data_IF_191503757187
#
_entry.id   IF_191503757187
#
_cell.length_a   1.000
_cell.length_b   1.000
_cell.length_c   1.000
_cell.angle_alpha   90.00
_cell.angle_beta   90.00
_cell.angle_gamma   90.00
#
_symmetry.space_group_name_H-M   'P 1'
#
loop_
_entity.id
_entity.type
_entity.pdbx_description
1 polymer ?
#
# COMPACT_ATOMS: atom_id res chain seq x y z
N UNK A 1 47.51 8.98 -5.01
CA UNK A 1 46.69 8.01 -4.48
C UNK A 1 45.56 8.83 -4.01
N UNK A 2 44.33 9.61 -4.81
CA UNK A 2 43.33 9.59 -4.54
C UNK A 2 42.16 8.59 -4.23
N UNK A 3 41.92 8.22 -3.11
CA UNK A 3 40.63 7.15 -2.86
C UNK A 3 39.68 8.03 -2.84
N UNK A 4 38.86 7.47 -4.32
CA UNK A 4 37.72 7.91 -4.70
C UNK A 4 37.07 7.65 -4.05
N UNK A 5 36.53 7.84 -2.87
CA UNK A 5 35.55 7.15 -2.19
C UNK A 5 33.89 7.38 -3.56
N UNK A 6 33.54 6.20 -4.20
CA UNK A 6 32.18 6.28 -4.78
C UNK A 6 31.18 6.43 -4.22
N UNK A 7 30.78 8.06 -3.43
CA UNK A 7 29.82 8.29 -3.39
C UNK A 7 28.38 7.49 -4.19
N UNK A 8 28.05 6.60 -3.72
CA UNK A 8 27.20 5.89 -3.95
C UNK A 8 26.11 7.22 -3.44
N UNK A 9 25.35 6.99 -4.83
CA UNK A 9 24.28 8.44 -4.42
C UNK A 9 22.88 7.43 -3.55
N UNK A 10 23.05 7.35 -2.28
CA UNK A 10 22.17 7.01 -1.13
C UNK A 10 20.64 7.69 -1.84
N UNK A 11 19.50 7.14 -2.54
CA UNK A 11 18.49 7.54 -2.49
C UNK A 11 17.88 7.91 -0.95
N UNK A 12 17.89 9.29 -1.10
CA UNK A 12 16.95 9.25 0.00
C UNK A 12 15.77 8.99 0.32
N UNK A 13 14.95 8.09 -0.50
CA UNK A 13 13.48 7.74 -0.75
C UNK A 13 14.29 5.95 -0.90
N UNK A 14 14.07 5.45 0.31
CA UNK A 14 14.11 3.73 -0.13
C UNK A 14 12.59 3.66 -0.70
N UNK A 15 12.62 2.66 -1.71
CA UNK A 15 11.30 2.22 -2.30
C UNK A 15 11.09 0.98 -1.48
N UNK A 16 11.69 -0.04 -1.02
CA UNK A 16 11.85 -0.81 -0.86
C UNK A 16 10.80 -1.49 0.81
N UNK A 17 11.61 -0.35 1.72
CA UNK A 17 10.88 -0.15 3.03
C UNK A 17 9.98 0.45 3.06
N UNK A 18 9.77 1.52 1.80
CA UNK A 18 8.39 1.61 1.67
C UNK A 18 7.34 1.18 0.94
N UNK A 19 7.71 0.26 0.03
CA UNK A 19 6.50 -0.61 -0.02
C UNK A 19 6.11 -2.33 0.79
N UNK A 20 6.99 -2.34 2.15
CA UNK A 20 6.80 -2.83 3.22
C UNK A 20 6.29 -1.73 4.04
N UNK A 21 5.90 -0.91 4.60
CA UNK A 21 5.44 0.00 5.04
C UNK A 21 4.47 0.48 4.64
N UNK A 22 3.77 0.42 3.24
CA UNK A 22 2.46 0.71 2.69
C UNK A 22 1.66 -0.38 2.52
N UNK A 23 2.06 -1.82 2.49
CA UNK A 23 1.44 -2.64 2.95
C UNK A 23 1.03 -3.46 4.21
N UNK A 24 1.71 -2.74 5.28
CA UNK A 24 1.61 -2.96 6.40
C UNK A 24 0.31 -2.20 6.85
N UNK A 25 0.57 -0.81 6.06
CA UNK A 25 -0.79 0.44 6.43
C UNK A 25 -1.76 -0.19 5.42
N UNK A 26 -1.75 0.01 4.60
CA UNK A 26 -3.09 -0.97 3.82
C UNK A 26 -3.41 -2.18 4.23
N UNK A 27 -3.05 -3.00 5.06
CA UNK A 27 -3.53 -4.60 5.45
C UNK A 27 -4.09 -4.06 7.34
N UNK A 28 -3.71 -3.11 8.19
CA UNK A 28 -4.02 -2.32 9.36
C UNK A 28 -5.51 -1.61 8.79
N UNK A 29 -5.26 -0.85 7.48
CA UNK A 29 -6.59 0.03 7.28
C UNK A 29 -8.18 -0.82 6.95
N UNK A 30 -7.69 -1.79 5.90
CA UNK A 30 -8.53 -2.76 5.62
C UNK A 30 -8.85 -3.50 6.72
N UNK A 31 -7.95 -4.01 8.02
CA UNK A 31 -8.14 -4.76 9.15
C UNK A 31 -9.75 -3.76 10.11
N UNK A 32 -9.07 -2.94 10.02
CA UNK A 32 -10.09 -1.73 11.31
C UNK A 32 -11.06 -1.16 10.50
N UNK A 33 -11.01 -1.19 8.91
CA UNK A 33 -12.56 -1.28 7.80
C UNK A 33 -13.36 -2.79 7.92
N UNK A 34 -13.05 -3.49 7.93
CA UNK A 34 -13.50 -4.92 8.27
C UNK A 34 -13.86 -5.50 9.64
N UNK A 35 -12.98 -4.76 10.81
CA UNK A 35 -13.51 -4.77 12.23
C UNK A 35 -15.38 -3.80 12.31
N UNK A 36 -14.65 -2.73 11.48
CA UNK A 36 -16.20 -1.89 11.78
C UNK A 36 -17.58 -2.74 11.04
N UNK A 37 -17.28 -3.22 9.51
CA UNK A 37 -18.72 -3.95 8.97
C UNK A 37 -19.40 -5.04 10.20
N UNK A 38 -18.47 -5.42 10.63
CA UNK A 38 -19.13 -6.46 11.60
C UNK A 38 -19.45 -5.97 12.93
N UNK A 39 -19.43 -4.82 13.20
CA UNK A 39 -20.00 -4.55 14.60
C UNK A 39 -21.20 -4.18 15.19
N UNK A 40 -21.54 -5.01 16.08
CA UNK A 40 -23.01 -4.81 16.09
C UNK A 40 -23.79 -3.80 16.74
N UNK A 41 -25.17 -2.96 16.98
CA UNK A 41 -25.62 -1.95 16.92
C UNK A 41 -25.64 -2.23 19.28
N UNK A 42 -25.24 -1.17 19.28
CA UNK A 42 -24.98 -1.22 21.00
C UNK A 42 -26.03 -0.32 21.16
N UNK A 43 -27.09 -0.42 22.21
CA UNK A 43 -27.37 1.21 22.87
C UNK A 43 -26.79 1.78 23.77
N UNK A 44 -27.42 3.03 24.50
CA UNK A 44 -26.62 4.13 25.07
C UNK A 44 -25.69 3.45 26.30
N UNK A 45 -26.49 2.45 26.43
CA UNK A 45 -25.91 1.90 28.21
C UNK A 45 -25.17 0.57 27.51
N UNK A 46 -24.56 0.48 26.42
CA UNK A 46 -23.82 -0.41 26.32
C UNK A 46 -24.45 -2.60 26.07
N UNK A 47 -25.28 -2.03 26.19
CA UNK A 47 -26.35 -3.18 25.74
C UNK A 47 -26.18 -3.69 24.35
N UNK A 48 -26.16 -4.60 23.96
CA UNK A 48 -26.46 -5.50 22.80
C UNK A 48 -26.74 -6.70 22.56
N UNK A 49 -27.80 -7.20 21.91
CA UNK A 49 -28.08 -8.32 21.63
C UNK A 49 -27.16 -9.54 21.31
N UNK A 50 -26.14 -8.83 20.73
CA UNK A 50 -25.26 -10.18 20.64
C UNK A 50 -24.07 -10.26 21.84
N UNK A 51 -23.80 -11.05 22.57
CA UNK A 51 -22.75 -11.68 23.56
C UNK A 51 -21.62 -11.42 23.51
N UNK A 52 -21.13 -11.08 22.03
CA UNK A 52 -19.44 -10.70 21.91
C UNK A 52 -19.27 -9.42 21.67
N UNK A 53 -20.39 -8.56 21.65
CA UNK A 53 -20.25 -7.08 21.15
C UNK A 53 -19.12 -6.70 21.94
N UNK A 54 -19.28 -6.25 23.19
CA UNK A 54 -17.89 -5.58 24.16
C UNK A 54 -16.19 -6.12 23.48
N UNK A 55 -16.60 -7.67 22.84
CA UNK A 55 -14.85 -8.10 22.37
C UNK A 55 -15.01 -7.62 21.17
N UNK A 56 -15.81 -7.41 20.22
CA UNK A 56 -15.51 -6.82 18.84
C UNK A 56 -15.37 -5.47 19.04
N UNK A 57 -15.71 -4.74 19.61
CA UNK A 57 -15.60 -2.97 20.05
C UNK A 57 -13.96 -3.25 20.34
N UNK A 58 -13.41 -4.12 21.06
CA UNK A 58 -12.55 -3.80 22.02
C UNK A 58 -11.49 -4.23 20.88
N UNK A 59 -11.59 -5.46 20.33
CA UNK A 59 -10.58 -5.56 19.06
C UNK A 59 -10.54 -4.36 17.90
N UNK A 60 -11.79 -3.70 17.47
CA UNK A 60 -11.59 -2.62 16.85
C UNK A 60 -10.77 -1.07 17.41
N UNK A 61 -10.88 -1.12 18.76
CA UNK A 61 -9.85 -0.02 19.64
C UNK A 61 -8.69 -0.67 18.90
N UNK A 62 -8.35 -1.68 19.77
CA UNK A 62 -6.77 -2.13 19.19
C UNK A 62 -6.36 -1.54 17.80
N UNK A 63 -7.30 -1.85 16.70
CA UNK A 63 -6.89 -2.19 15.65
C UNK A 63 -6.63 -0.33 15.20
N UNK A 64 -7.59 0.52 16.05
CA UNK A 64 -7.61 1.99 15.52
C UNK A 64 -6.73 2.58 16.71
N UNK A 65 -5.91 2.37 17.45
CA UNK A 65 -4.60 2.46 18.56
C UNK A 65 -3.58 2.93 17.01
N UNK A 66 -3.34 1.99 16.56
CA UNK A 66 -1.86 1.87 15.68
C UNK A 66 -2.29 2.86 14.46
N UNK A 67 -3.26 3.09 13.93
CA UNK A 67 -3.42 4.13 12.39
C UNK A 67 -3.04 5.78 12.78
N UNK A 68 -3.55 6.55 13.85
CA UNK A 68 -2.87 7.74 13.68
C UNK A 68 -1.21 7.40 13.30
N UNK A 69 -0.42 7.14 14.15
CA UNK A 69 0.92 7.09 14.12
C UNK A 69 1.50 6.60 12.93
N UNK A 70 0.55 5.62 12.35
CA UNK A 70 1.30 5.43 10.65
C UNK A 70 0.85 6.67 9.85
N UNK A 71 -0.63 7.44 9.99
CA UNK A 71 -0.57 8.64 9.30
C UNK A 71 0.66 9.26 9.64
N UNK A 72 0.71 10.03 10.77
CA UNK A 72 1.75 10.72 11.23
C UNK A 72 2.65 10.02 10.37
N UNK A 73 3.17 9.20 10.56
CA UNK A 73 4.62 8.34 9.62
C UNK A 73 4.79 8.49 8.12
N UNK A 74 3.52 8.05 8.01
CA UNK A 74 3.26 8.81 6.23
C UNK A 74 3.26 10.14 5.83
N UNK A 75 2.61 11.13 6.56
CA UNK A 75 3.07 12.75 6.32
C UNK A 75 4.07 13.20 6.71
N UNK A 76 4.65 12.62 7.99
CA UNK A 76 5.78 13.53 8.24
C UNK A 76 7.51 12.85 7.69
N UNK A 77 7.66 11.66 7.34
CA UNK A 77 8.52 11.00 6.85
C UNK A 77 8.48 10.66 5.50
N UNK A 78 7.60 10.08 5.14
CA UNK A 78 7.50 9.03 3.48
C UNK A 78 7.20 10.43 2.26
N UNK A 79 6.03 11.06 2.51
CA UNK A 79 5.34 11.87 1.42
C UNK A 79 6.49 12.98 1.24
N UNK A 80 7.12 13.59 2.14
CA UNK A 80 8.36 14.62 2.12
C UNK A 80 9.25 14.04 1.49
N UNK A 81 9.41 12.56 1.95
CA UNK A 81 10.98 12.08 1.05
C UNK A 81 10.36 12.13 -0.12
N UNK A 82 9.01 11.50 -0.95
CA UNK A 82 9.12 10.90 -2.54
C UNK A 82 8.74 12.26 -3.57
N UNK A 83 8.59 13.56 -2.50
CA UNK A 83 7.91 14.73 -2.91
C UNK A 83 10.10 15.41 -3.38
N UNK A 84 10.87 15.50 -2.13
CA UNK A 84 12.04 15.52 -2.47
C UNK A 84 12.64 15.03 -3.88
N UNK A 85 12.12 13.32 -3.65
CA UNK A 85 12.76 12.82 -4.81
C UNK A 85 12.55 12.63 -5.94
N UNK A 86 10.99 13.09 -5.89
CA UNK A 86 10.56 14.23 -7.29
C UNK A 86 11.38 15.34 -8.00
N UNK A 87 11.23 15.82 -6.68
CA UNK A 87 11.77 17.54 -7.53
C UNK A 87 13.20 17.46 -7.71
N UNK A 88 14.28 16.46 -7.30
CA UNK A 88 15.26 16.06 -7.60
C UNK A 88 15.52 14.98 -8.88
N UNK A 89 14.59 14.83 -9.28
CA UNK A 89 14.15 13.96 -10.71
C UNK A 89 14.21 14.99 -11.38
N UNK A 90 13.13 15.98 -11.43
CA UNK A 90 12.97 16.90 -12.40
C UNK A 90 13.62 17.74 -12.39
N UNK A 91 14.86 17.93 -11.90
CA UNK A 91 16.01 19.02 -11.99
C UNK A 91 16.86 18.58 -12.50
N UNK A 92 17.25 17.05 -12.28
CA UNK A 92 17.90 16.43 -13.19
C UNK A 92 17.58 16.04 -14.58
N UNK A 93 16.31 15.72 -14.72
CA UNK A 93 15.90 15.99 -16.23
C UNK A 93 15.97 17.23 -16.84
N UNK A 94 15.74 18.16 -16.46
CA UNK A 94 16.15 19.37 -17.35
C UNK A 94 17.40 19.69 -17.46
N UNK A 95 18.61 19.50 -16.42
CA UNK A 95 19.97 19.13 -16.99
C UNK A 95 19.88 18.72 -17.81
N UNK A 96 20.00 17.43 -17.80
CA UNK A 96 20.11 16.19 -19.07
C UNK A 96 19.95 16.61 -20.22
N UNK A 97 18.12 17.78 -20.20
CA UNK A 97 17.24 18.20 -21.47
C UNK A 97 18.30 18.68 -22.29
N UNK A 98 18.83 20.01 -20.93
CA UNK A 98 20.26 20.97 -21.65
C UNK A 98 21.36 20.79 -22.32
N UNK A 99 21.71 19.47 -21.81
CA UNK A 99 23.00 18.57 -21.92
C UNK A 99 22.60 17.84 -23.65
N UNK A 100 21.28 17.44 -23.52
CA UNK A 100 21.21 16.52 -25.05
C UNK A 100 21.18 17.89 -26.01
N UNK A 101 20.73 19.19 -25.86
CA UNK A 101 20.08 20.35 -26.70
C UNK A 101 21.91 20.97 -27.32
N UNK A 102 22.89 20.71 -26.33
CA UNK A 102 23.83 21.36 -26.93
C UNK A 102 25.26 20.39 -26.93
N UNK A 103 24.70 18.87 -27.19
CA UNK A 103 25.50 17.63 -27.96
C UNK A 103 25.32 17.89 -29.34
N UNK A 104 26.38 18.09 -30.31
CA UNK A 104 26.36 18.05 -31.44
C UNK A 104 27.14 16.30 -32.02
N UNK A 105 27.70 15.86 -31.26
CA UNK A 105 27.88 14.54 -31.22
C UNK A 105 26.64 13.22 -31.54
N UNK A 106 25.95 12.99 -32.44
CA UNK A 106 24.93 12.12 -32.39
C UNK A 106 24.79 10.83 -31.68
N UNK A 107 26.15 10.31 -31.63
CA UNK A 107 26.34 8.38 -30.56
C UNK A 107 26.49 9.33 -29.00
N UNK A 108 26.67 10.06 -28.88
CA UNK A 108 26.42 10.81 -27.64
C UNK A 108 25.27 11.42 -27.22
N UNK A 109 24.56 11.78 -27.84
CA UNK A 109 23.10 12.45 -27.79
C UNK A 109 22.27 11.14 -27.65
N UNK A 110 22.64 9.86 -28.84
CA UNK A 110 21.64 8.89 -28.19
C UNK A 110 21.65 8.30 -26.79
N UNK A 111 22.85 8.11 -26.16
CA UNK A 111 22.90 7.63 -24.95
C UNK A 111 22.29 8.34 -23.95
N UNK A 112 22.49 9.88 -24.01
CA UNK A 112 21.67 10.83 -23.23
C UNK A 112 20.11 10.75 -22.96
N UNK A 113 19.66 10.08 -24.60
CA UNK A 113 18.40 9.93 -24.81
C UNK A 113 17.83 9.14 -24.01
N UNK A 114 18.64 7.28 -23.90
CA UNK A 114 18.29 6.65 -23.33
C UNK A 114 18.38 7.30 -21.56
N UNK A 115 19.44 7.80 -21.12
CA UNK A 115 19.11 8.54 -19.65
C UNK A 115 17.74 9.41 -19.28
N UNK A 116 17.61 10.11 -20.21
CA UNK A 116 16.01 10.67 -20.19
C UNK A 116 14.77 10.13 -20.10
N UNK A 117 15.25 8.77 -20.96
CA UNK A 117 13.96 8.00 -21.18
C UNK A 117 13.54 7.34 -19.69
N UNK A 118 14.91 7.17 -19.05
CA UNK A 118 14.94 6.23 -17.80
C UNK A 118 14.58 7.03 -17.11
N UNK A 119 15.13 8.60 -16.62
CA UNK A 119 14.95 9.45 -15.59
C UNK A 119 13.33 9.64 -15.75
N UNK A 120 12.43 9.45 -17.02
CA UNK A 120 11.32 10.18 -17.14
C UNK A 120 10.45 9.07 -16.51
N UNK A 121 10.51 7.63 -16.93
CA UNK A 121 10.12 6.48 -16.54
C UNK A 121 10.17 6.56 -14.73
N UNK A 122 10.90 6.75 -14.28
CA UNK A 122 11.77 6.65 -12.69
C UNK A 122 10.45 7.73 -12.00
N UNK A 123 10.62 9.05 -12.72
CA UNK A 123 9.64 10.46 -12.13
C UNK A 123 8.23 9.88 -12.20
N UNK A 124 7.80 9.24 -13.41
CA UNK A 124 6.09 9.00 -13.36
C UNK A 124 5.54 7.47 -12.35
N UNK A 125 7.04 7.10 -12.18
CA UNK A 125 6.28 6.32 -10.71
C UNK A 125 6.74 6.80 -9.66
N UNK A 126 7.37 7.85 -9.67
CA UNK A 126 7.53 8.43 -7.89
C UNK A 126 6.23 8.92 -8.07
N UNK A 127 5.55 10.18 -9.45
CA UNK A 127 4.04 10.65 -9.13
C UNK A 127 2.98 9.86 -8.85
N UNK A 128 3.52 8.96 -9.39
CA UNK A 128 1.77 7.50 -9.44
C UNK A 128 2.02 7.16 -8.08
N UNK A 129 2.70 7.27 -7.45
CA UNK A 129 3.57 6.28 -5.97
C UNK A 129 2.71 7.65 -5.07
N UNK A 130 3.03 8.92 -5.43
CA UNK A 130 3.05 9.99 -4.22
C UNK A 130 1.32 10.00 -4.35
N UNK A 131 0.81 9.62 -5.81
CA UNK A 131 -1.41 9.67 -5.79
C UNK A 131 -1.33 8.88 -5.01
N UNK A 132 -1.23 7.47 -5.03
CA UNK A 132 -1.30 6.59 -4.53
C UNK A 132 -0.92 6.45 -2.53
N UNK A 133 -0.26 7.28 -1.91
CA UNK A 133 0.34 7.50 -1.02
C UNK A 133 -0.99 8.38 -0.18
N UNK A 134 -1.37 9.48 -1.05
CA UNK A 134 -2.60 10.20 -0.74
C UNK A 134 -4.07 9.52 -1.10
N UNK A 135 -3.92 8.69 -1.72
CA UNK A 135 -5.55 8.18 -1.61
C UNK A 135 -5.45 7.08 -0.35
N UNK A 136 -4.19 6.36 -0.25
CA UNK A 136 -4.15 5.65 1.15
C UNK A 136 -4.46 6.75 2.23
N UNK A 137 -3.96 8.10 2.71
CA UNK A 137 -3.63 8.49 3.57
C UNK A 137 -5.51 9.21 3.79
N UNK A 138 -5.77 9.32 3.03
CA UNK A 138 -7.63 9.73 2.20
C UNK A 138 -8.41 8.46 3.36
N UNK A 139 -8.18 7.26 2.77
CA UNK A 139 -8.85 6.26 3.18
C UNK A 139 -9.08 6.37 4.26
N UNK A 140 -7.65 5.93 5.26
CA UNK A 140 -7.02 6.00 6.45
C UNK A 140 -7.89 6.94 7.34
N UNK A 141 -8.25 8.25 6.93
CA UNK A 141 -8.43 9.43 7.75
C UNK A 141 -10.30 8.88 8.02
N UNK A 142 -11.20 8.92 6.90
CA UNK A 142 -12.42 7.95 6.50
C UNK A 142 -12.50 6.49 7.58
N UNK A 143 -11.42 5.82 7.43
CA UNK A 143 -11.77 4.48 8.13
C UNK A 143 -11.85 5.12 9.67
N UNK A 144 -10.79 6.19 9.91
CA UNK A 144 -10.74 6.33 11.51
C UNK A 144 -12.20 7.18 11.66
N UNK A 145 -12.28 8.07 11.80
CA UNK A 145 -13.54 9.12 11.07
C UNK A 145 -14.66 8.29 11.99
N UNK A 146 -15.18 6.98 10.66
CA UNK A 146 -16.27 6.16 10.94
C UNK A 146 -15.95 4.96 12.35
N UNK A 147 -14.74 5.12 12.25
CA UNK A 147 -14.37 4.46 13.97
C UNK A 147 -14.17 5.16 14.92
N UNK A 148 -14.27 6.25 14.70
CA UNK A 148 -14.50 7.43 16.01
C UNK A 148 -16.12 7.58 16.45
N UNK A 149 -17.03 7.82 15.67
CA UNK A 149 -18.48 8.04 15.02
C UNK A 149 -18.99 6.51 16.29
N UNK A 150 -18.24 5.09 15.94
CA UNK A 150 -18.96 4.27 16.73
C UNK A 150 -18.03 3.30 17.64
N UNK A 151 -18.08 4.68 18.36
CA UNK A 151 -17.30 4.18 19.92
C UNK A 151 -18.21 3.15 21.00
N UNK A 152 -17.50 2.60 22.17
CA UNK A 152 -18.46 1.70 23.15
C UNK A 152 -18.61 2.93 24.04
N UNK A 153 -20.08 2.78 24.62
CA UNK A 153 -20.86 3.95 25.18
C UNK A 153 -20.12 4.49 26.45
N UNK A 154 -19.89 3.28 27.18
CA UNK A 154 -19.46 3.50 29.00
C UNK A 154 -17.55 3.19 28.70
N UNK A 155 -17.22 4.09 27.76
CA UNK A 155 -15.50 4.41 27.55
C UNK A 155 -15.11 3.10 27.23
N UNK A 156 -13.77 2.50 27.93
CA UNK A 156 -13.14 1.30 26.52
C UNK A 156 -13.82 0.43 27.24
N UNK A 157 -13.64 -0.69 26.10
CA UNK A 157 -14.82 -2.26 26.18
C UNK A 157 -13.55 -3.16 26.98
N UNK A 158 -14.12 -3.48 27.54
CA UNK A 158 -13.29 -4.78 28.56
C UNK A 158 -12.60 -5.28 27.43
N UNK A 159 -11.35 -5.47 27.71
CA UNK A 159 -10.45 -6.49 26.49
C UNK A 159 -10.97 -7.65 26.56
N UNK A 160 -11.29 -8.79 25.72
CA UNK A 160 -11.95 -9.27 25.24
C UNK A 160 -11.09 -10.79 26.77
N UNK A 161 -11.85 -11.33 27.74
CA UNK A 161 -11.11 -12.20 28.43
C UNK A 161 -10.88 -13.57 27.32
N UNK A 162 -9.81 -13.68 27.52
CA UNK A 162 -8.59 -14.50 26.44
C UNK A 162 -9.78 -15.92 26.97
N UNK A 163 -10.16 -16.56 25.53
CA UNK A 163 -10.91 -17.25 25.55
C UNK A 163 -10.54 -18.49 26.51
N UNK A 164 -11.16 -18.75 27.68
CA UNK A 164 -10.83 -19.38 29.06
C UNK A 164 -10.44 -21.08 28.23
N UNK A 165 -9.28 -21.81 27.99
CA UNK A 165 -8.47 -22.84 27.50
C UNK A 165 -10.06 -24.05 28.57
N UNK A 166 -10.80 -24.41 27.99
CA UNK A 166 -11.75 -25.77 28.14
C UNK A 166 -13.24 -24.99 28.15
N UNK A 167 -13.70 -24.53 26.87
CA UNK A 167 -15.58 -24.90 27.65
C UNK A 167 -15.92 -24.85 26.21
N UNK A 168 -15.86 -26.24 25.61
CA UNK A 168 -16.50 -27.33 25.29
C UNK A 168 -16.78 -28.28 25.75
N UNK A 169 -18.73 -27.88 25.78
CA UNK A 169 -19.16 -29.25 27.08
C UNK A 169 -19.39 -30.05 25.94
N UNK A 170 -18.72 -31.10 25.33
CA UNK A 170 -18.66 -32.35 24.34
C UNK A 170 -17.87 -33.22 24.72
N UNK A 171 -19.29 -34.19 26.12
CA UNK A 171 -19.11 -35.27 26.30
C UNK A 171 -18.36 -36.87 25.39
N UNK A 172 -17.34 -37.31 25.78
CA UNK A 172 -17.51 -38.23 25.66
C UNK A 172 -16.20 -39.03 24.60
N UNK A 173 -14.71 -39.29 24.70
CA UNK A 173 -14.12 -40.51 24.68
C UNK A 173 -12.77 -40.71 25.30
N UNK A 174 -12.32 -41.50 26.05
CA UNK A 174 -11.28 -41.66 26.35
C UNK A 174 -10.19 -42.43 25.18
N UNK A 175 -9.13 -41.58 25.13
CA UNK A 175 -8.61 -42.56 23.75
C UNK A 175 -6.97 -42.65 24.41
N UNK A 176 -6.15 -43.89 24.01
CA UNK A 176 -5.25 -44.80 25.48
C UNK A 176 -3.81 -43.50 24.76
N UNK A 177 -2.91 -43.86 26.01
CA UNK A 177 -1.84 -43.46 25.53
C UNK A 177 -0.64 -44.35 24.99
N UNK A 178 -0.49 -44.18 23.66
CA UNK A 178 0.61 -44.87 23.44
C UNK A 178 1.71 -43.46 23.03
N UNK A 179 3.06 -44.34 23.59
CA UNK A 179 4.37 -43.49 22.66
C UNK A 179 4.45 -43.79 21.54
N UNK A 180 5.22 -43.21 20.80
CA UNK A 180 6.12 -43.16 20.09
C UNK A 180 6.79 -42.61 19.00
N UNK A 181 8.39 -42.07 19.02
CA UNK A 181 9.18 -41.79 17.70
C UNK A 181 8.71 -41.62 16.38
N UNK A 182 9.03 -40.89 15.74
CA UNK A 182 10.04 -41.02 14.64
C UNK A 182 9.80 -41.11 13.06
N UNK A 183 9.69 -39.99 12.47
CA UNK A 183 10.16 -40.37 10.74
C UNK A 183 9.36 -40.44 9.91
N UNK A 184 9.86 -39.61 9.12
CA UNK A 184 10.08 -40.16 7.46
C UNK A 184 8.55 -39.65 6.06
N UNK A 185 9.28 -38.89 5.12
CA UNK A 185 8.58 -38.65 3.96
C UNK A 185 8.23 -39.61 3.55
N UNK A 186 6.93 -39.24 2.52
CA UNK A 186 7.37 -40.17 0.93
C UNK A 186 5.83 -38.90 0.09
N UNK A 187 6.33 -38.70 -1.37
CA UNK A 187 5.92 -38.29 -1.79
C UNK A 187 3.84 -38.71 -2.45
N UNK A 188 3.33 -38.33 -3.37
CA UNK A 188 2.13 -38.60 -4.25
C UNK A 188 1.48 -37.21 -4.23
N UNK A 189 0.47 -36.89 -5.20
CA UNK A 189 0.49 -36.84 -6.51
C UNK A 189 -1.07 -36.53 -6.71
N UNK A 190 -1.15 -36.10 -8.21
CA UNK A 190 -2.12 -36.00 -8.93
C UNK A 190 -2.88 -34.21 -8.44
N UNK A 191 -2.93 -33.64 -9.25
CA UNK A 191 -3.91 -33.38 -10.73
C UNK A 191 -5.52 -33.55 -10.77
N UNK A 192 -5.93 -32.54 -10.41
CA UNK A 192 -7.21 -32.29 -11.63
C UNK A 192 -7.56 -30.60 -10.62
N UNK A 193 -8.09 -29.77 -12.44
CA UNK A 193 -8.83 -30.13 -13.53
C UNK A 193 -9.97 -29.07 -13.74
N UNK A 194 -9.84 -28.58 -14.65
CA UNK A 194 -10.81 -27.32 -14.93
C UNK A 194 -11.60 -26.02 -14.78
N UNK A 195 -11.79 -25.77 -15.91
CA UNK A 195 -12.07 -24.21 -15.98
C UNK A 195 -13.40 -23.94 -15.59
N UNK A 196 -13.33 -22.71 -15.40
CA UNK A 196 -14.73 -21.64 -15.67
C UNK A 196 -13.93 -20.65 -15.58
N UNK A 197 -14.22 -19.34 -16.54
CA UNK A 197 -14.91 -19.10 -17.44
C UNK A 197 -16.11 -18.30 -16.92
N UNK A 198 -15.74 -16.95 -17.26
CA UNK A 198 -16.75 -15.97 -17.11
C UNK A 198 -16.56 -14.65 -17.21
N UNK A 199 -16.10 -14.11 -18.40
CA UNK A 199 -16.72 -12.42 -18.56
C UNK A 199 -17.52 -11.90 -18.51
N UNK A 200 -17.98 -11.02 -17.94
CA UNK A 200 -18.77 -9.93 -19.09
C UNK A 200 -17.73 -8.38 -19.13
N UNK A 201 -17.54 -8.09 -20.26
CA UNK A 201 -17.36 -6.84 -20.88
C UNK A 201 -18.75 -5.95 -20.18
N UNK A 202 -18.03 -4.51 -20.14
CA UNK A 202 -18.76 -3.32 -19.91
C UNK A 202 -17.61 -2.43 -19.94
N UNK A 203 -17.45 -1.51 -20.80
CA UNK A 203 -16.55 0.02 -21.02
C UNK A 203 -17.88 0.61 -21.68
N UNK A 204 -17.25 2.29 -21.95
CA UNK A 204 -16.78 3.01 -21.17
C UNK A 204 -17.69 4.29 -20.81
N UNK A 205 -17.44 5.11 -19.67
CA UNK A 205 -17.97 6.45 -19.36
C UNK A 205 -16.94 7.44 -19.09
N UNK A 206 -16.65 8.25 -19.76
CA UNK A 206 -15.68 8.97 -19.00
C UNK A 206 -15.63 9.95 -18.41
N UNK A 207 -15.24 9.72 -16.62
CA UNK A 207 -14.84 10.57 -15.47
C UNK A 207 -14.29 11.73 -16.21
N UNK A 208 -14.55 12.79 -15.98
CA UNK A 208 -14.10 13.85 -16.53
C UNK A 208 -12.99 14.24 -15.68
N UNK A 209 -11.59 14.56 -16.35
CA UNK A 209 -10.26 15.00 -15.50
C UNK A 209 -10.57 16.28 -14.49
N UNK A 210 -10.64 16.44 -13.25
CA UNK A 210 -10.21 17.89 -12.72
C UNK A 210 -9.04 18.99 -13.54
N UNK A 211 -10.03 20.09 -13.56
CA UNK A 211 -9.57 21.28 -14.77
C UNK A 211 -8.23 21.75 -14.34
N UNK A 212 -7.56 21.15 -13.33
CA UNK A 212 -5.87 21.65 -12.90
C UNK A 212 -4.59 20.81 -13.41
N UNK A 213 -5.06 19.46 -14.08
CA UNK A 213 -3.65 18.77 -14.86
C UNK A 213 -3.77 18.67 -15.96
N UNK A 214 -4.82 18.98 -16.94
CA UNK A 214 -4.63 18.98 -17.88
C UNK A 214 -4.08 19.40 -18.95
N UNK A 215 -3.24 20.28 -18.57
CA UNK A 215 -2.18 21.29 -19.21
C UNK A 215 -0.92 20.43 -18.92
N UNK A 216 -0.53 19.57 -17.82
CA UNK A 216 0.75 18.77 -17.66
C UNK A 216 0.99 17.27 -19.17
N UNK A 217 -0.37 17.13 -19.08
CA UNK A 217 0.12 16.06 -20.30
C UNK A 217 0.00 16.41 -21.88
N UNK A 218 0.03 18.25 -22.04
CA UNK A 218 0.15 18.61 -23.25
C UNK A 218 1.97 18.64 -24.12
N UNK A 219 2.21 17.76 -23.86
CA UNK A 219 3.53 17.57 -24.70
C UNK A 219 2.91 16.95 -25.77
N UNK A 220 2.73 17.95 -27.05
CA UNK A 220 2.41 17.69 -27.86
C UNK A 220 3.49 17.15 -28.65
N UNK A 221 3.05 15.98 -29.82
CA UNK A 221 3.84 15.54 -30.31
C UNK A 221 5.64 15.72 -30.60
N UNK A 222 5.80 14.69 -30.17
CA UNK A 222 7.67 15.50 -30.82
C UNK A 222 7.81 15.00 -32.37
N UNK A 223 8.58 16.16 -32.54
CA UNK A 223 8.83 16.42 -34.20
C UNK A 223 9.97 15.00 -34.79
N UNK A 224 8.79 14.43 -35.69
CA UNK A 224 9.74 13.51 -36.46
C UNK A 224 11.24 13.50 -37.35
N UNK A 225 11.83 12.98 -36.57
CA UNK A 225 13.42 12.90 -37.60
C UNK A 225 13.44 13.29 -39.02
N UNK A 226 13.56 14.32 -39.99
CA UNK A 226 13.69 14.56 -41.06
C UNK A 226 14.61 13.40 -41.70
N UNK A 227 14.49 13.00 -42.80
CA UNK A 227 15.08 12.16 -43.51
C UNK A 227 15.93 13.11 -44.37
N UNK A 228 17.36 13.41 -44.66
CA UNK A 228 18.33 14.60 -45.13
C UNK A 228 18.82 13.56 -46.40
N UNK A 229 18.51 13.76 -47.43
CA UNK A 229 19.03 13.58 -48.68
C UNK A 229 20.03 14.67 -48.67
#
# INVERSE_FOLDING_TARGET
MENGESGAHRLEYDFDEFITFRAGFSGKIGGLEAALSFLPAVDKDGNSDCPFAESLYAKKEEAAEFVPAWIEDMEENYLPAIRREIERTQSNQEVLDEAVNEMGLNAAQQQLYRGLDRQQGYLHRLIEEMQSMEEDLAWARRVLDKSNERKWPKGNPRKPVAALPGMLPGTGRPLPRAESAATEASSGGATLGTAFGLSPSLSPEPASLPAGLADLLSAGPMPSPRPYL
#
